data_IF_180978367224
#
_entry.id   IF_180978367224
#
_cell.length_a   1.000
_cell.length_b   1.000
_cell.length_c   1.000
_cell.angle_alpha   90.00
_cell.angle_beta   90.00
_cell.angle_gamma   90.00
#
_symmetry.space_group_name_H-M   'P 1'
#
loop_
_entity.id
_entity.type
_entity.pdbx_description
1 polymer ?
#
# COMPACT_ATOMS: atom_id res chain seq x y z
N UNK A 1 4.61 1.86 -6.09
CA UNK A 1 4.08 0.70 -5.24
C UNK A 1 3.57 -0.59 -5.67
N UNK A 2 4.01 -1.43 -4.95
CA UNK A 2 3.21 -3.00 -5.16
C UNK A 2 2.30 -3.44 -5.77
N UNK A 3 1.58 -4.50 -6.24
CA UNK A 3 0.12 -4.15 -6.61
C UNK A 3 -0.46 -5.26 -5.30
N UNK A 4 0.31 -5.59 -4.49
CA UNK A 4 -0.52 -6.04 -3.14
C UNK A 4 -0.77 -5.08 -2.25
N UNK A 5 -0.01 -4.49 -2.15
CA UNK A 5 -0.51 -3.17 -1.19
C UNK A 5 -1.44 -2.10 -2.01
N UNK A 6 -0.96 -2.13 -3.04
CA UNK A 6 -2.38 -1.12 -3.94
C UNK A 6 -3.44 -1.89 -3.80
N UNK A 7 -3.93 -3.22 -4.28
CA UNK A 7 -5.19 -3.59 -4.13
C UNK A 7 -5.52 -3.78 -2.25
N UNK A 8 -5.29 -4.01 -1.58
CA UNK A 8 -5.80 -4.08 -0.04
C UNK A 8 -5.77 -2.80 0.09
N UNK A 9 -5.01 -1.25 -0.46
CA UNK A 9 -5.80 -0.33 0.11
C UNK A 9 -7.01 0.06 -0.93
N UNK A 10 -7.00 -0.08 -2.16
CA UNK A 10 -7.88 0.16 -3.12
C UNK A 10 -9.57 -0.71 -2.41
N UNK A 11 -9.29 -2.03 -1.61
CA UNK A 11 -10.53 -2.48 -1.33
C UNK A 11 -10.87 -1.62 0.09
N UNK A 12 -9.86 -1.12 1.11
CA UNK A 12 -10.30 -0.24 2.01
C UNK A 12 -11.10 1.06 1.42
N UNK A 13 -10.40 1.20 0.57
CA UNK A 13 -10.72 2.90 0.19
C UNK A 13 -12.22 2.59 0.03
N UNK A 14 -13.01 1.22 -0.95
CA UNK A 14 -13.70 0.88 -1.28
C UNK A 14 -14.95 0.89 -0.58
N UNK A 15 -14.71 0.04 0.68
CA UNK A 15 -15.23 -0.26 2.26
C UNK A 15 -16.13 1.03 2.66
N UNK A 16 -14.48 2.05 3.15
CA UNK A 16 -14.75 3.06 3.77
C UNK A 16 -15.56 3.97 3.02
N UNK A 17 -16.08 4.06 1.84
CA UNK A 17 -16.38 4.61 1.27
C UNK A 17 -18.14 4.19 1.30
N UNK A 18 -18.48 2.76 0.51
CA UNK A 18 -19.83 2.26 0.53
C UNK A 18 -19.73 2.44 2.34
N UNK A 19 -19.22 2.40 3.51
CA UNK A 19 -19.72 2.66 4.71
C UNK A 19 -20.38 3.89 5.17
N UNK A 20 -19.30 5.13 4.23
CA UNK A 20 -19.82 6.10 4.70
C UNK A 20 -21.05 7.02 3.65
N UNK A 21 -21.13 6.21 2.46
CA UNK A 21 -22.38 6.61 1.94
C UNK A 21 -23.88 5.58 1.75
N UNK A 22 -23.26 4.45 2.81
CA UNK A 22 -24.83 3.44 2.82
C UNK A 22 -24.64 2.92 1.44
N UNK A 23 -23.78 2.87 1.02
CA UNK A 23 -24.21 2.15 -0.72
C UNK A 23 -23.75 0.40 -0.88
N UNK A 24 -23.76 0.19 -1.62
CA UNK A 24 -22.70 -1.08 -2.48
C UNK A 24 -21.49 -0.65 -2.40
N UNK A 25 -20.71 -1.79 -2.19
CA UNK A 25 -19.03 -1.39 -2.05
C UNK A 25 -18.82 -1.40 -3.78
N UNK A 26 -18.14 -0.73 -4.18
CA UNK A 26 -17.47 -0.26 -6.27
C UNK A 26 -16.43 -0.86 -5.42
N UNK A 27 -15.40 -2.22 -5.99
CA UNK A 27 -14.50 -2.24 -6.54
C UNK A 27 -13.89 -2.93 -7.56
N UNK A 28 -13.06 -2.39 -8.45
CA UNK A 28 -12.70 -3.11 -9.77
C UNK A 28 -11.50 -3.78 -9.58
N UNK A 29 -11.42 -4.96 -9.97
CA UNK A 29 -10.22 -6.21 -9.65
C UNK A 29 -9.40 -5.18 -10.83
N UNK A 30 -7.59 -5.16 -10.43
CA UNK A 30 -6.40 -4.91 -11.19
C UNK A 30 -6.52 -6.04 -12.46
N UNK A 31 -5.70 -6.02 -13.74
CA UNK A 31 -5.26 -6.72 -14.35
C UNK A 31 -4.77 -7.97 -14.21
N UNK A 32 -4.16 -7.97 -13.25
CA UNK A 32 -3.20 -9.06 -12.93
C UNK A 32 -4.08 -9.93 -11.71
N UNK A 33 -5.43 -9.75 -11.12
CA UNK A 33 -6.04 -10.34 -10.43
C UNK A 33 -6.86 -11.16 -11.40
N UNK A 34 -6.70 -12.62 -11.29
CA UNK A 34 -7.60 -13.62 -10.86
C UNK A 34 -8.59 -14.09 -10.60
N UNK A 35 -8.50 -14.13 -9.07
CA UNK A 35 -9.61 -14.07 -8.29
C UNK A 35 -9.09 -13.23 -7.13
N UNK A 36 -10.11 -13.09 -6.19
CA UNK A 36 -9.69 -12.51 -5.14
C UNK A 36 -11.20 -13.08 -3.83
N UNK A 37 -10.72 -13.70 -3.24
CA UNK A 37 -11.53 -14.91 -2.20
C UNK A 37 -11.34 -14.34 -0.81
N UNK A 38 -12.32 -14.52 0.44
CA UNK A 38 -11.98 -14.46 1.59
C UNK A 38 -12.67 -15.93 2.36
N UNK A 39 -11.32 -16.12 3.53
CA UNK A 39 -12.33 -17.31 3.94
C UNK A 39 -12.23 -16.66 5.56
N UNK A 40 -13.42 -16.73 5.71
CA UNK A 40 -14.13 -16.28 7.43
C UNK A 40 -13.18 -18.09 8.47
N UNK A 41 -13.21 -17.40 9.47
CA UNK A 41 -13.06 -18.23 10.89
C UNK A 41 -13.79 -19.23 10.33
N UNK A 42 -13.69 -20.40 11.21
CA UNK A 42 -14.48 -21.17 11.00
C UNK A 42 -15.19 -21.11 12.48
N UNK A 43 -16.28 -21.37 12.59
CA UNK A 43 -17.13 -21.13 14.10
C UNK A 43 -17.49 -21.88 14.92
N UNK A 44 -16.94 -23.46 14.36
CA UNK A 44 -16.16 -24.49 15.62
C UNK A 44 -14.78 -24.93 15.03
N UNK A 45 -14.04 -25.56 15.60
CA UNK A 45 -12.59 -25.90 15.78
C UNK A 45 -12.47 -27.41 14.95
N UNK A 46 -12.28 -27.46 13.66
CA UNK A 46 -12.34 -28.65 12.75
C UNK A 46 -13.33 -28.34 11.54
N UNK A 47 -13.97 -27.49 11.21
CA UNK A 47 -14.78 -26.67 10.63
C UNK A 47 -14.09 -26.29 9.60
N UNK A 48 -14.85 -26.67 8.12
CA UNK A 48 -13.52 -25.15 7.23
C UNK A 48 -14.74 -23.94 7.49
N UNK A 49 -13.75 -23.26 6.92
CA UNK A 49 -14.28 -21.51 7.05
C UNK A 49 -15.05 -21.17 5.66
N UNK A 50 -16.21 -20.51 6.07
CA UNK A 50 -16.94 -20.06 4.35
C UNK A 50 -16.01 -19.31 4.05
N UNK A 51 -15.84 -19.48 2.66
CA UNK A 51 -15.38 -19.21 1.62
C UNK A 51 -16.22 -18.09 0.65
N UNK A 52 -16.03 -16.93 0.79
CA UNK A 52 -16.35 -15.64 0.12
C UNK A 52 -15.40 -15.51 -1.36
N UNK A 53 -16.25 -15.33 -1.91
CA UNK A 53 -15.60 -15.55 -3.38
C UNK A 53 -15.41 -13.97 -4.16
N UNK A 54 -15.82 -12.76 -3.79
CA UNK A 54 -15.67 -11.65 -4.45
C UNK A 54 -15.04 -10.57 -3.35
N UNK A 55 -15.05 -9.57 -3.42
CA UNK A 55 -14.88 -8.12 -2.54
C UNK A 55 -16.42 -7.89 -2.17
N UNK A 56 -17.32 -8.30 -2.73
CA UNK A 56 -18.80 -7.61 -2.84
C UNK A 56 -19.52 -8.53 -1.89
N UNK A 57 -19.21 -10.35 -2.00
CA UNK A 57 -19.57 -11.06 -0.70
C UNK A 57 -19.25 -10.81 0.22
N UNK A 58 -17.70 -10.69 0.41
CA UNK A 58 -17.08 -10.42 1.95
C UNK A 58 -17.44 -8.99 2.54
N UNK A 59 -17.58 -7.96 1.80
CA UNK A 59 -18.30 -6.53 2.01
C UNK A 59 -19.60 -6.80 3.12
N UNK A 60 -20.39 -7.81 1.64
CA UNK A 60 -21.88 -7.94 2.28
C UNK A 60 -21.69 -8.34 3.55
N UNK A 61 -20.78 -9.76 3.81
CA UNK A 61 -20.73 -10.41 5.35
C UNK A 61 -20.54 -9.54 6.28
N UNK A 62 -19.07 -8.97 6.24
CA UNK A 62 -19.18 -7.57 7.03
C UNK A 62 -20.19 -6.98 7.44
N UNK A 63 -21.29 -6.44 6.52
CA UNK A 63 -21.93 -5.28 6.99
C UNK A 63 -23.37 -6.43 7.81
N UNK A 64 -23.97 -7.41 7.46
CA UNK A 64 -24.14 -8.05 8.06
C UNK A 64 -23.94 -8.47 9.18
N UNK A 65 -22.66 -8.65 9.65
CA UNK A 65 -22.15 -8.68 10.63
C UNK A 65 -21.84 -7.00 12.34
N UNK A 66 -22.58 -5.94 11.39
CA UNK A 66 -22.04 -4.75 12.25
C UNK A 66 -21.02 -4.07 12.03
N UNK A 67 -20.24 -3.96 10.62
CA UNK A 67 -18.90 -3.84 10.78
C UNK A 67 -19.09 -1.81 10.80
N UNK A 68 -18.23 -1.43 11.84
CA UNK A 68 -18.23 -0.28 12.15
C UNK A 68 -17.13 0.77 11.40
N UNK A 69 -16.42 0.13 11.31
CA UNK A 69 -14.86 0.20 10.76
C UNK A 69 -14.02 -0.69 10.22
N UNK A 70 -13.04 -0.06 8.78
CA UNK A 70 -11.57 -0.82 8.59
C UNK A 70 -10.84 0.10 8.76
N UNK A 71 -9.58 -0.13 8.90
CA UNK A 71 -8.30 -0.06 8.46
C UNK A 71 -7.07 -1.01 7.92
N UNK A 72 -6.29 0.32 7.44
CA UNK A 72 -5.27 -0.50 6.77
C UNK A 72 -4.05 -0.42 8.18
N UNK A 73 -3.22 -1.84 8.16
CA UNK A 73 -2.49 -1.74 9.19
C UNK A 73 -0.94 -2.21 8.30
N UNK A 74 0.76 -1.55 8.22
CA UNK A 74 1.65 -2.05 7.79
C UNK A 74 2.13 -1.67 8.80
N UNK A 75 3.54 -2.80 8.84
CA UNK A 75 4.63 -2.68 10.21
C UNK A 75 5.55 -1.17 9.61
N UNK A 76 5.84 -0.65 10.53
CA UNK A 76 6.49 0.75 10.38
C UNK A 76 8.19 0.26 10.22
N UNK A 77 8.28 -0.62 10.97
CA UNK A 77 9.82 -1.16 10.59
C UNK A 77 10.36 -2.78 10.38
N UNK A 78 10.55 -2.60 9.68
CA UNK A 78 11.48 -4.12 8.67
C UNK A 78 13.01 -4.25 8.59
N UNK A 79 13.32 -4.74 9.20
CA UNK A 79 15.25 -5.33 9.42
C UNK A 79 15.51 -5.27 8.08
N UNK A 80 15.30 -5.80 7.24
CA UNK A 80 15.66 -6.01 5.73
C UNK A 80 14.60 -5.39 4.75
N UNK A 81 15.10 -4.51 4.15
CA UNK A 81 13.68 -3.66 3.45
C UNK A 81 13.66 -4.76 1.92
N UNK A 82 14.79 -5.14 1.33
CA UNK A 82 14.97 -5.96 0.25
C UNK A 82 13.73 -7.20 0.37
N UNK A 83 13.39 -7.23 1.44
CA UNK A 83 11.96 -8.50 1.65
C UNK A 83 10.90 -7.79 1.06
N UNK A 84 10.67 -6.93 1.15
CA UNK A 84 9.67 -6.15 0.50
C UNK A 84 9.52 -5.92 -0.93
N UNK A 85 10.61 -6.38 -2.03
CA UNK A 85 10.66 -6.79 -3.10
C UNK A 85 9.75 -8.13 -3.39
N UNK A 86 9.26 -9.35 -2.57
CA UNK A 86 8.60 -10.38 -2.62
C UNK A 86 7.24 -10.30 -1.98
N UNK A 87 6.23 -10.92 -3.06
CA UNK A 87 5.07 -11.07 -2.89
C UNK A 87 4.90 -12.15 -1.03
N UNK A 88 4.17 -12.20 -0.58
CA UNK A 88 4.28 -13.19 0.72
C UNK A 88 5.20 -13.08 1.46
N UNK A 89 5.95 -12.24 1.63
CA UNK A 89 6.54 -11.50 2.96
C UNK A 89 6.21 -10.03 3.51
N UNK A 90 5.13 -9.50 2.54
CA UNK A 90 4.12 -8.51 3.05
C UNK A 90 3.46 -8.84 4.36
N UNK A 91 3.49 -8.38 5.44
CA UNK A 91 3.06 -8.20 6.47
C UNK A 91 1.69 -7.38 7.19
N UNK A 92 1.43 -6.56 5.79
CA UNK A 92 0.06 -5.78 5.87
C UNK A 92 -1.00 -6.18 5.88
N UNK A 93 -2.04 -6.00 6.54
CA UNK A 93 -3.24 -6.10 7.00
C UNK A 93 -4.43 -5.74 6.64
N UNK A 94 -5.78 -6.31 6.28
CA UNK A 94 -6.59 -5.30 7.04
C UNK A 94 -7.55 -5.62 8.11
N UNK A 95 -7.65 -4.54 8.98
CA UNK A 95 -8.07 -5.02 10.54
C UNK A 95 -9.97 -4.58 10.19
N UNK A 96 -10.61 -4.94 10.68
CA UNK A 96 -12.24 -5.22 10.39
C UNK A 96 -12.73 -5.00 12.14
N UNK A 97 -13.60 -3.65 12.17
CA UNK A 97 -14.00 -3.55 13.87
C UNK A 97 -15.12 -3.34 13.86
N UNK A 98 -16.20 -4.12 14.62
CA UNK A 98 -17.29 -4.77 14.90
C UNK A 98 -17.59 -3.98 16.23
N UNK A 99 -19.20 -4.00 16.48
CA UNK A 99 -19.31 -3.72 18.44
C UNK A 99 -18.63 -4.60 19.26
N UNK A 100 -18.79 -6.23 19.16
CA UNK A 100 -18.10 -7.10 19.53
C UNK A 100 -17.11 -7.64 19.66
N UNK A 101 -16.33 -7.38 18.42
CA UNK A 101 -15.25 -8.21 18.03
C UNK A 101 -14.05 -6.67 17.04
N UNK A 102 -12.99 -7.78 16.83
CA UNK A 102 -11.80 -7.05 15.45
C UNK A 102 -11.49 -8.41 15.55
N UNK A 103 -11.14 -8.36 14.17
CA UNK A 103 -11.09 -9.73 12.86
C UNK A 103 -10.07 -9.11 12.37
N UNK A 104 -8.92 -9.84 12.04
CA UNK A 104 -7.53 -9.69 10.72
C UNK A 104 -8.12 -9.99 9.40
N UNK A 105 -7.81 -9.80 8.62
CA UNK A 105 -7.62 -10.46 7.04
C UNK A 105 -6.16 -10.26 6.68
N UNK A 106 -5.75 -11.31 6.19
CA UNK A 106 -4.11 -11.32 5.86
C UNK A 106 -4.09 -12.19 4.72
N UNK A 107 -3.60 -11.17 3.83
CA UNK A 107 -3.54 -11.70 2.48
C UNK A 107 -2.60 -13.07 2.21
N UNK A 108 -2.76 -14.29 1.03
CA UNK A 108 -2.08 -15.07 0.75
C UNK A 108 -2.10 -14.83 -0.73
N UNK A 109 -0.66 -14.23 -1.86
CA UNK A 109 -0.57 -14.40 -2.80
C UNK A 109 0.04 -15.71 -3.88
N UNK A 110 -0.81 -16.28 -4.80
CA UNK A 110 -0.53 -17.39 -5.50
C UNK A 110 -0.42 -17.13 -6.91
N UNK A 111 0.59 -16.98 -7.53
CA UNK A 111 1.02 -16.49 -8.84
C UNK A 111 0.44 -17.88 -9.99
N UNK A 112 0.16 -17.97 -10.41
CA UNK A 112 -0.65 -19.04 -11.70
C UNK A 112 -0.16 -18.38 -12.98
N UNK A 113 1.21 -19.54 -13.41
CA UNK A 113 1.41 -19.46 -14.36
C UNK A 113 1.17 -19.43 -15.53
N UNK A 114 0.33 -19.82 -15.79
CA UNK A 114 -0.56 -20.79 -16.77
C UNK A 114 -1.73 -19.30 -17.43
N UNK A 115 -2.36 -18.66 -16.41
CA UNK A 115 -3.29 -17.58 -16.62
C UNK A 115 -1.89 -16.07 -16.34
N UNK A 116 -1.08 -16.10 -16.06
CA UNK A 116 0.00 -14.96 -15.99
C UNK A 116 -0.61 -13.93 -15.06
N UNK A 117 -1.12 -14.37 -13.78
CA UNK A 117 -1.95 -13.45 -12.76
C UNK A 117 -1.98 -14.35 -11.70
N UNK A 118 -2.51 -13.69 -10.88
CA UNK A 118 -2.62 -13.93 -9.28
C UNK A 118 -3.95 -14.08 -8.75
N UNK A 119 -3.84 -15.34 -7.94
CA UNK A 119 -4.96 -15.70 -7.21
C UNK A 119 -4.94 -15.39 -5.80
N UNK A 120 -5.66 -14.42 -5.37
CA UNK A 120 -5.50 -13.81 -3.95
C UNK A 120 -6.47 -14.28 -2.46
N UNK A 121 -6.16 -14.69 -1.42
CA UNK A 121 -6.64 -15.27 -0.69
C UNK A 121 -6.85 -14.75 0.67
N UNK A 122 -7.88 -13.76 1.13
CA UNK A 122 -7.49 -13.34 2.44
C UNK A 122 -7.84 -14.28 3.85
N UNK A 123 -7.13 -14.41 4.62
CA UNK A 123 -7.65 -15.59 5.44
C UNK A 123 -8.06 -14.44 7.01
N UNK A 124 -9.42 -14.44 7.36
CA UNK A 124 -10.02 -14.30 9.07
C UNK A 124 -9.02 -14.84 9.57
N UNK A 125 -8.83 -13.90 10.74
CA UNK A 125 -8.09 -14.30 11.94
C UNK A 125 -8.56 -13.65 12.88
N UNK A 126 -8.31 -13.50 14.23
CA UNK A 126 -8.65 -12.93 15.20
C UNK A 126 -6.96 -11.74 15.59
N UNK A 127 -7.78 -10.55 15.61
CA UNK A 127 -6.98 -9.22 16.01
C UNK A 127 -6.40 -9.66 17.28
N UNK A 128 -5.33 -9.98 17.64
CA UNK A 128 -4.28 -10.28 18.97
C UNK A 128 -4.21 -8.84 18.81
N UNK A 129 -4.32 -7.37 19.53
CA UNK A 129 -3.82 -6.12 19.96
C UNK A 129 -2.81 -6.89 21.29
N UNK A 130 -1.06 -6.01 20.85
CA UNK A 130 -0.42 -6.84 22.07
C UNK A 130 -0.18 -5.02 23.02
N UNK A 131 -0.18 -5.69 24.31
CA UNK A 131 0.16 -4.03 25.26
C UNK A 131 -0.81 -3.80 25.41
N UNK A 132 -0.82 -2.17 25.80
CA UNK A 132 -1.77 -1.20 26.26
C UNK A 132 -3.10 -1.04 25.19
N UNK A 133 -2.44 -0.74 23.45
CA UNK A 133 -3.47 -0.97 22.74
C UNK A 133 -4.57 -2.28 21.99
N UNK A 134 -5.26 -2.70 23.56
CA UNK A 134 -6.02 -3.69 23.26
C UNK A 134 -7.43 -3.01 23.33
N UNK A 135 -7.62 -3.37 22.09
CA UNK A 135 -9.44 -2.72 22.03
C UNK A 135 -8.94 -1.14 21.36
N UNK A 136 -8.14 -0.56 20.91
CA UNK A 136 -7.91 0.74 20.46
C UNK A 136 -8.02 0.48 19.33
N UNK A 137 -8.90 1.26 18.29
CA UNK A 137 -8.87 1.69 16.66
C UNK A 137 -7.41 2.58 16.67
N UNK A 138 -6.31 2.10 15.73
CA UNK A 138 -5.39 3.23 15.47
C UNK A 138 -5.78 4.02 14.69
N UNK A 139 -5.01 5.42 15.07
CA UNK A 139 -5.22 6.35 14.93
C UNK A 139 -3.97 6.99 13.96
N UNK A 140 -4.48 7.96 13.17
CA UNK A 140 -2.53 8.22 12.60
C UNK A 140 -3.01 9.92 12.21
N UNK A 141 -1.60 10.49 12.22
CA UNK A 141 -2.01 12.05 12.34
C UNK A 141 -0.83 12.49 11.05
N UNK A 142 -1.38 13.81 10.42
CA UNK A 142 -1.19 13.84 9.14
C UNK A 142 0.49 14.29 9.23
N UNK A 143 1.36 13.37 8.46
CA UNK A 143 3.08 13.42 8.93
C UNK A 143 3.47 14.15 7.44
N UNK A 144 2.81 14.97 6.38
CA UNK A 144 3.20 15.37 5.60
C UNK A 144 4.21 16.23 5.53
N UNK A 145 4.49 17.16 6.33
CA UNK A 145 5.62 18.11 6.77
C UNK A 145 7.30 17.27 7.08
N UNK A 146 7.28 16.32 7.77
CA UNK A 146 7.82 15.36 7.77
C UNK A 146 8.36 14.20 6.78
N UNK A 147 7.28 14.07 5.71
CA UNK A 147 7.48 13.24 4.90
C UNK A 147 8.04 13.77 3.90
N UNK A 148 7.90 15.31 3.54
CA UNK A 148 8.27 16.16 2.47
C UNK A 148 9.68 16.43 3.06
N UNK A 149 10.40 16.70 4.06
CA UNK A 149 11.36 16.84 4.63
C UNK A 149 11.90 15.83 4.11
N UNK A 150 11.79 14.69 4.63
CA UNK A 150 12.74 13.29 4.17
C UNK A 150 13.08 13.32 2.62
N UNK A 151 11.83 13.61 1.98
CA UNK A 151 11.91 13.16 0.76
C UNK A 151 12.85 14.63 -0.19
N UNK A 152 13.19 15.63 0.68
CA UNK A 152 13.77 16.39 -0.15
C UNK A 152 15.67 16.00 0.37
N UNK A 153 15.68 15.71 1.97
CA UNK A 153 16.69 14.87 1.77
C UNK A 153 17.53 13.96 1.47
N UNK A 154 16.81 12.72 1.08
CA UNK A 154 16.80 11.38 0.21
C UNK A 154 17.32 12.63 -1.26
N UNK A 155 16.28 13.35 -2.27
CA UNK A 155 16.59 13.61 -3.34
C UNK A 155 18.08 13.89 -3.18
N UNK A 156 18.28 15.23 -2.65
CA UNK A 156 19.74 15.91 -2.49
C UNK A 156 21.05 14.79 -2.51
N UNK A 157 20.41 14.17 -1.36
CA UNK A 157 21.53 12.40 -1.40
C UNK A 157 21.55 11.54 -2.73
N UNK A 158 20.49 11.34 -3.25
CA UNK A 158 20.36 10.97 -4.25
C UNK A 158 21.65 11.38 -5.81
N UNK A 159 21.39 12.75 -5.89
CA UNK A 159 21.82 13.36 -6.69
C UNK A 159 23.81 13.39 -6.22
N UNK A 160 24.10 13.76 -5.18
CA UNK A 160 25.24 13.22 -4.15
C UNK A 160 26.34 12.17 -4.79
N UNK A 161 25.12 10.99 -4.34
CA UNK A 161 25.43 9.69 -5.17
C UNK A 161 25.41 9.42 -6.61
N UNK A 162 25.37 10.45 -7.42
CA UNK A 162 24.98 10.28 -8.97
C UNK A 162 24.15 9.56 -9.56
N UNK A 163 23.21 9.31 -8.67
CA UNK A 163 21.86 8.53 -8.68
C UNK A 163 20.53 9.22 -9.29
N UNK A 164 20.69 10.44 -10.07
CA UNK A 164 19.46 11.44 -10.63
C UNK A 164 18.15 10.62 -11.19
N UNK A 165 17.71 9.77 -11.78
CA UNK A 165 16.77 8.92 -11.71
C UNK A 165 16.35 8.82 -10.57
N UNK A 166 16.75 8.29 -9.49
CA UNK A 166 16.22 8.36 -8.03
C UNK A 166 15.78 9.86 -7.46
N UNK A 167 16.12 11.10 -7.86
CA UNK A 167 16.21 12.26 -7.47
C UNK A 167 15.02 12.99 -8.03
N UNK A 168 14.73 12.23 -9.47
CA UNK A 168 13.39 12.62 -9.98
C UNK A 168 12.54 12.11 -9.82
N UNK A 169 12.48 10.79 -9.06
CA UNK A 169 11.36 9.82 -8.45
C UNK A 169 11.12 10.95 -7.11
N UNK A 170 11.82 11.00 -6.57
CA UNK A 170 11.37 11.71 -4.83
C UNK A 170 10.79 13.45 -5.13
N UNK A 171 11.58 13.90 -6.18
CA UNK A 171 11.10 15.28 -6.23
C UNK A 171 9.41 14.98 -6.85
N UNK A 172 8.70 14.04 -7.62
CA UNK A 172 7.70 14.11 -8.15
C UNK A 172 6.87 12.92 -7.13
N UNK A 173 7.04 12.64 -6.23
CA UNK A 173 6.66 12.78 -4.51
C UNK A 173 6.28 13.86 -4.43
N UNK A 174 7.75 14.86 -3.82
CA UNK A 174 7.45 16.06 -3.50
C UNK A 174 6.13 16.69 -3.95
N UNK A 175 6.04 16.52 -5.57
CA UNK A 175 5.34 17.57 -6.07
C UNK A 175 3.50 16.88 -6.06
N UNK A 176 3.97 15.77 -6.10
CA UNK A 176 1.89 15.10 -5.39
C UNK A 176 1.62 15.73 -3.89
N UNK A 177 2.89 15.54 -3.49
CA UNK A 177 2.57 16.17 -1.62
C UNK A 177 1.97 17.60 -1.87
N UNK A 178 2.45 18.97 -3.02
CA UNK A 178 2.42 19.66 -2.72
C UNK A 178 0.39 20.44 -3.43
N UNK A 179 -0.17 19.23 -3.59
CA UNK A 179 -1.39 19.43 -4.03
C UNK A 179 -2.21 19.97 -5.34
N UNK A 180 -1.31 20.61 -5.86
CA UNK A 180 -1.32 21.00 -7.38
C UNK A 180 -0.62 19.85 -8.64
N UNK A 181 -0.70 18.45 -8.21
CA UNK A 181 -0.29 17.89 -9.05
C UNK A 181 -1.40 17.37 -10.11
N UNK A 182 -0.97 17.56 -11.29
CA UNK A 182 -2.29 17.19 -12.68
C UNK A 182 -2.03 15.90 -12.93
N UNK A 183 -3.00 14.49 -11.74
CA UNK A 183 -2.37 13.27 -12.42
C UNK A 183 -3.53 12.64 -13.83
N UNK A 184 -4.31 13.70 -14.12
CA UNK A 184 -4.41 13.39 -15.90
C UNK A 184 -3.19 13.38 -16.48
N UNK A 185 -2.64 15.41 -16.84
CA UNK A 185 -1.29 15.37 -17.64
C UNK A 185 -0.61 13.80 -17.39
N UNK A 186 -0.62 13.86 -15.97
CA UNK A 186 0.70 12.86 -15.71
C UNK A 186 0.54 11.39 -16.38
N UNK A 187 -0.68 11.28 -16.04
CA UNK A 187 -1.45 9.82 -16.70
C UNK A 187 -1.21 9.74 -18.33
N UNK A 188 -1.54 10.96 -19.09
CA UNK A 188 -1.33 10.98 -20.64
C UNK A 188 0.16 10.74 -21.03
N UNK A 189 0.92 11.63 -20.24
CA UNK A 189 2.02 11.30 -20.52
C UNK A 189 2.94 9.99 -20.56
N UNK A 190 2.38 9.47 -19.25
CA UNK A 190 2.87 8.07 -18.97
C UNK A 190 2.54 7.00 -20.16
N UNK A 191 1.53 7.09 -20.63
CA UNK A 191 0.48 6.75 -21.58
C UNK A 191 1.30 6.81 -23.06
N UNK A 192 1.77 8.31 -23.20
CA UNK A 192 2.58 8.19 -24.76
C UNK A 192 3.60 7.65 -24.94
N UNK A 193 4.58 7.74 -23.49
CA UNK A 193 5.61 7.05 -23.64
C UNK A 193 5.93 5.48 -23.36
N UNK A 194 4.55 4.77 -22.89
CA UNK A 194 4.60 3.36 -23.04
C UNK A 194 4.02 2.71 -24.22
N UNK A 195 3.53 3.89 -25.28
CA UNK A 195 3.13 3.87 -26.71
C UNK A 195 4.29 3.97 -27.57
N UNK A 196 5.36 4.70 -27.46
CA UNK A 196 6.17 5.21 -27.98
C UNK A 196 7.47 4.04 -27.75
N UNK A 197 7.43 3.07 -26.82
CA UNK A 197 8.47 1.75 -26.74
C UNK A 197 7.45 0.49 -27.25
N UNK A 198 6.50 0.73 -27.66
CA UNK A 198 5.68 -0.53 -27.90
C UNK A 198 5.24 -1.20 -26.24
N UNK A 199 4.89 -1.10 -25.61
CA UNK A 199 4.69 -1.54 -24.26
C UNK A 199 2.90 -1.59 -24.02
N UNK A 200 2.60 -2.54 -23.67
CA UNK A 200 1.18 -2.19 -23.07
C UNK A 200 0.66 -1.48 -22.24
N UNK A 201 -0.43 -0.43 -22.71
CA UNK A 201 -0.81 0.45 -21.90
C UNK A 201 -1.62 0.23 -21.00
N UNK A 202 -1.24 0.65 -19.75
CA UNK A 202 -1.90 0.16 -18.73
C UNK A 202 -2.34 1.60 -17.87
N UNK A 203 -3.51 1.80 -17.83
CA UNK A 203 -4.49 2.59 -17.18
C UNK A 203 -4.16 2.81 -15.66
N UNK A 204 -3.38 3.77 -15.04
CA UNK A 204 -3.81 3.81 -13.71
C UNK A 204 -4.56 4.03 -13.63
N UNK A 205 -5.13 3.54 -12.26
CA UNK A 205 -6.76 4.15 -11.93
C UNK A 205 -6.09 4.52 -10.52
N UNK A 206 -6.60 5.72 -9.60
CA UNK A 206 -6.40 6.20 -8.34
C UNK A 206 -7.80 5.54 -7.56
N UNK A 207 -7.13 5.75 -6.46
CA UNK A 207 -8.01 5.54 -5.57
C UNK A 207 -9.02 6.88 -5.39
N UNK A 208 -10.37 6.33 -4.84
CA UNK A 208 -11.57 7.13 -4.31
C UNK A 208 -11.43 7.59 -3.50
N UNK A 209 -10.44 8.56 -3.05
CA UNK A 209 -9.80 9.06 -1.88
C UNK A 209 -10.50 10.98 -1.90
N UNK A 210 -10.59 11.60 -0.62
CA UNK A 210 -10.48 12.56 -0.67
C UNK A 210 -9.21 13.46 -1.02
N UNK A 211 -9.20 14.76 -1.68
CA UNK A 211 -7.89 15.30 -2.51
C UNK A 211 -6.61 15.02 -1.87
N UNK A 212 -6.75 15.53 -0.17
CA UNK A 212 -5.94 15.15 0.28
C UNK A 212 -4.92 14.34 0.22
N UNK A 213 -6.11 13.06 0.90
CA UNK A 213 -5.59 11.75 0.75
C UNK A 213 -4.56 11.01 -0.48
N UNK A 214 -5.36 11.36 -1.04
CA UNK A 214 -4.91 11.19 -2.39
C UNK A 214 -3.38 11.45 -3.06
N UNK A 215 -3.27 12.58 -2.54
CA UNK A 215 -2.40 13.12 -2.80
C UNK A 215 -0.98 12.86 -1.84
N UNK A 216 -1.04 11.96 -0.54
CA UNK A 216 -0.60 11.93 0.30
C UNK A 216 -0.14 10.46 -0.20
N UNK A 217 -1.17 9.56 -0.55
CA UNK A 217 -1.42 8.44 -0.87
C UNK A 217 -0.50 8.31 -2.38
N UNK A 218 -0.96 8.74 -2.98
CA UNK A 218 -0.13 8.87 -4.48
C UNK A 218 1.38 8.85 -4.02
N UNK A 219 1.89 10.40 -3.45
CA UNK A 219 3.24 10.67 -2.62
C UNK A 219 3.92 9.10 -2.51
N UNK A 220 3.43 8.52 -1.65
CA UNK A 220 3.79 7.50 -1.22
C UNK A 220 3.80 6.43 -1.95
N UNK A 221 3.32 5.76 -2.79
CA UNK A 221 3.09 5.07 -3.67
C UNK A 221 4.31 5.41 -4.74
N UNK A 222 4.48 6.40 -5.25
CA UNK A 222 5.54 6.84 -5.95
C UNK A 222 6.71 6.57 -5.42
N UNK A 223 6.76 7.05 -3.93
CA UNK A 223 8.11 6.83 -2.93
C UNK A 223 8.48 5.48 -2.55
N UNK A 224 7.63 4.62 -2.56
CA UNK A 224 7.96 3.38 -2.13
C UNK A 224 8.86 2.61 -3.41
N UNK A 225 10.24 3.00 -3.27
CA UNK A 225 10.99 2.27 -3.99
C UNK A 225 12.30 1.47 -3.29
N UNK A 226 11.67 0.51 -2.19
CA UNK A 226 12.62 -0.46 -1.75
C UNK A 226 11.83 -1.75 -2.19
N UNK A 227 12.60 -2.73 -3.12
CA UNK A 227 12.42 -3.98 -3.46
C UNK A 227 13.91 -4.63 -3.66
N UNK A 228 13.62 -5.51 -4.58
CA UNK A 228 14.87 -6.04 -4.96
C UNK A 228 15.89 -5.48 -6.26
N UNK A 229 16.27 -6.55 -7.06
CA UNK A 229 17.14 -5.96 -8.10
C UNK A 229 16.47 -4.76 -8.64
N UNK A 230 17.49 -3.61 -9.29
CA UNK A 230 17.19 -2.69 -9.70
C UNK A 230 16.33 -1.85 -9.23
N UNK A 231 15.97 -1.81 -7.82
CA UNK A 231 15.33 -0.58 -7.03
C UNK A 231 16.30 -0.06 -5.99
N UNK A 232 16.20 1.04 -5.34
CA UNK A 232 16.67 1.65 -4.24
C UNK A 232 17.98 0.66 -3.58
N UNK A 233 17.19 -0.56 -3.54
CA UNK A 233 18.34 -1.39 -2.37
C UNK A 233 19.23 -1.56 -3.26
N UNK A 234 19.62 -1.43 -4.51
CA UNK A 234 20.45 -2.34 -5.52
C UNK A 234 21.18 -1.31 -6.20
N UNK A 235 21.56 -0.24 -6.96
CA UNK A 235 22.34 0.17 -7.45
C UNK A 235 22.81 1.23 -6.42
N UNK A 236 21.50 2.45 -6.00
CA UNK A 236 21.75 3.42 -4.99
C UNK A 236 22.61 3.03 -4.07
N UNK A 237 22.58 1.79 -3.92
CA UNK A 237 22.92 1.23 -2.42
C UNK A 237 24.33 1.41 -2.52
N UNK A 238 25.33 0.76 -3.38
CA UNK A 238 26.61 0.57 -3.84
C UNK A 238 26.99 1.96 -4.51
N UNK A 239 26.36 2.54 -4.89
CA UNK A 239 26.71 4.02 -5.33
C UNK A 239 27.29 4.77 -4.04
N UNK A 240 26.44 4.72 -3.03
CA UNK A 240 26.84 4.78 -1.63
C UNK A 240 27.64 4.70 -1.53
N UNK A 241 28.54 3.43 -1.29
CA UNK A 241 29.20 2.58 -0.64
C UNK A 241 30.77 3.23 -1.48
N UNK A 242 30.52 3.30 -2.65
CA UNK A 242 31.81 4.02 -3.25
C UNK A 242 31.75 5.11 -2.57
N UNK A 243 30.73 5.78 -2.30
CA UNK A 243 31.41 6.90 -1.81
C UNK A 243 31.66 7.43 -0.50
N UNK A 244 31.59 6.33 0.13
CA UNK A 244 31.99 6.11 1.78
C UNK A 244 30.76 6.59 2.34
N UNK A 245 29.63 6.52 1.76
CA UNK A 245 28.51 7.49 2.36
C UNK A 245 27.23 6.55 2.56
N UNK A 246 27.77 5.23 2.81
CA UNK A 246 26.62 3.79 3.49
C UNK A 246 25.69 4.25 4.44
N UNK A 247 26.33 4.30 5.59
CA UNK A 247 25.87 5.14 6.65
C UNK A 247 24.38 5.90 6.71
N UNK A 248 24.54 7.28 6.16
CA UNK A 248 23.45 8.54 5.40
C UNK A 248 22.44 7.72 4.65
N UNK A 249 22.92 6.61 4.04
CA UNK A 249 22.22 6.19 2.88
C UNK A 249 21.19 5.34 3.97
N UNK A 250 21.46 4.10 4.49
CA UNK A 250 20.83 3.79 5.72
C UNK A 250 19.87 4.43 6.62
N UNK A 251 20.35 5.78 7.18
CA UNK A 251 19.86 6.58 8.21
C UNK A 251 18.45 7.18 7.01
N UNK A 252 18.67 7.59 6.08
CA UNK A 252 17.78 8.53 5.01
C UNK A 252 16.28 7.29 4.54
N UNK A 253 17.16 6.06 4.14
CA UNK A 253 16.17 4.87 3.74
C UNK A 253 15.19 4.35 4.94
N UNK A 254 15.68 4.32 6.13
CA UNK A 254 15.06 4.42 6.99
C UNK A 254 13.61 5.32 7.45
N UNK A 255 14.34 6.48 7.56
CA UNK A 255 13.30 7.33 7.98
C UNK A 255 12.29 7.62 6.47
N UNK A 256 12.79 7.57 5.31
CA UNK A 256 11.79 7.27 4.05
C UNK A 256 10.99 6.06 4.48
N UNK A 257 11.33 5.08 4.49
CA UNK A 257 10.37 3.93 5.07
C UNK A 257 9.49 4.43 6.18
N UNK A 258 9.99 4.72 7.24
CA UNK A 258 9.07 5.38 8.22
C UNK A 258 7.86 6.11 7.75
N UNK A 259 8.59 7.07 7.00
CA UNK A 259 7.22 7.94 7.08
C UNK A 259 6.72 7.75 5.86
N UNK A 260 6.70 6.80 5.03
CA UNK A 260 6.06 6.56 4.16
C UNK A 260 5.12 5.46 4.72
N UNK A 261 5.27 4.69 5.47
CA UNK A 261 4.04 4.05 6.39
C UNK A 261 3.27 4.81 6.90
N UNK A 262 3.66 6.04 7.73
CA UNK A 262 2.46 6.62 8.11
C UNK A 262 1.82 7.48 7.42
N UNK A 263 2.45 8.13 6.08
CA UNK A 263 1.85 8.69 5.01
C UNK A 263 0.69 7.80 4.30
N UNK A 264 0.80 6.36 4.05
CA UNK A 264 -0.08 5.51 3.59
C UNK A 264 -1.29 5.34 4.76
N UNK A 265 -1.18 5.49 5.76
CA UNK A 265 -1.78 4.68 7.04
C UNK A 265 -2.65 6.01 7.57
N UNK A 266 -2.30 7.20 7.41
CA UNK A 266 -2.81 8.56 7.02
C UNK A 266 -3.89 8.40 6.10
N UNK A 267 -3.55 8.37 4.74
CA UNK A 267 -4.41 8.57 3.76
C UNK A 267 -5.01 7.26 3.67
N UNK A 268 -5.21 6.07 3.96
CA UNK A 268 -6.12 5.27 4.19
C UNK A 268 -6.78 5.17 5.10
N UNK A 269 -6.40 5.70 6.07
CA UNK A 269 -7.60 4.93 7.75
C UNK A 269 -7.99 6.45 8.01
N UNK A 270 -7.42 8.14 7.74
CA UNK A 270 -7.95 9.17 8.28
C UNK A 270 -8.89 10.18 7.04
N UNK A 271 -9.59 9.75 7.26
CA UNK A 271 -10.79 10.25 6.09
C UNK A 271 -12.57 9.83 6.68
#
# INVERSE_FOLDING_TARGET
>A
MKGELFQMCSIIAAAKNALKTKSFIQYEPQKYELTTSFVCMPEKEGQKGEVLDSVESWFARCMYNGLEDIKFLMPARVPNKRILGFVNTSRNVMVCFYPDKTTVWIPVWKFNKEKNGWNITYQEDKWQAQGANQGRKPSYKDNSIFFEDVLKRIKSFAEEINEPGWADVFDRAIQMLGGDFDYAADDEKMIELLRERGEEIISKKHLDLPKKNLDMFEAAACADVFAGAGSWNDKPFNSAVEKERDKEYFMLSDELYFNLVYALSYAINEW
#
